data_IF_459386799541
#
_entry.id   IF_459386799541
#
_cell.length_a   1.000
_cell.length_b   1.000
_cell.length_c   1.000
_cell.angle_alpha   90.00
_cell.angle_beta   90.00
_cell.angle_gamma   90.00
#
_symmetry.space_group_name_H-M   'P 1'
#
loop_
_entity.id
_entity.type
_entity.pdbx_description
1 polymer ?
#
# COMPACT_ATOMS: atom_id res chain seq x y z
N UNK A 1 -17.26 0.98 -12.02
CA UNK A 1 -18.89 1.12 -11.53
C UNK A 1 -19.45 1.90 -12.12
N UNK A 2 -18.74 3.42 -11.74
CA UNK A 2 -19.61 4.49 -11.96
C UNK A 2 -19.64 4.73 -13.35
N UNK A 3 -19.27 4.58 -14.10
CA UNK A 3 -19.54 4.68 -15.39
C UNK A 3 -20.06 3.86 -16.57
N UNK A 4 -20.36 2.60 -15.48
CA UNK A 4 -21.81 2.01 -16.29
C UNK A 4 -22.60 2.54 -15.51
N UNK A 5 -23.05 3.00 -14.60
CA UNK A 5 -24.00 3.72 -14.10
C UNK A 5 -24.65 4.38 -14.75
N UNK A 6 -22.84 5.29 -15.48
CA UNK A 6 -23.90 6.31 -16.39
C UNK A 6 -24.58 5.96 -17.44
N UNK A 7 -23.56 4.65 -18.28
CA UNK A 7 -24.53 4.68 -19.55
C UNK A 7 -25.79 3.89 -19.23
N UNK A 8 -26.26 3.09 -18.00
CA UNK A 8 -27.17 3.10 -17.85
C UNK A 8 -28.57 3.67 -17.31
N UNK A 9 -28.38 4.82 -15.94
CA UNK A 9 -29.09 5.72 -15.77
C UNK A 9 -29.41 6.93 -15.87
N UNK A 10 -27.99 7.73 -16.79
CA UNK A 10 -28.01 8.89 -17.36
C UNK A 10 -29.39 9.09 -17.62
N UNK A 11 -30.17 10.50 -17.08
CA UNK A 11 -30.91 11.17 -17.35
C UNK A 11 -30.69 12.20 -18.69
N UNK A 12 -31.69 12.46 -20.11
CA UNK A 12 -31.71 13.26 -20.61
C UNK A 12 -31.74 14.61 -20.28
N UNK A 13 -32.69 15.00 -19.31
CA UNK A 13 -32.88 16.40 -18.68
C UNK A 13 -31.26 16.75 -18.30
N UNK A 14 -30.68 15.87 -17.73
CA UNK A 14 -29.38 16.35 -17.04
C UNK A 14 -28.45 16.42 -17.65
N UNK A 15 -28.17 15.47 -18.83
CA UNK A 15 -27.71 15.55 -20.46
C UNK A 15 -27.22 16.66 -20.81
N UNK A 16 -28.40 17.04 -21.59
CA UNK A 16 -28.87 18.60 -22.20
C UNK A 16 -28.16 19.14 -21.45
N UNK A 17 -28.24 19.47 -19.47
CA UNK A 17 -28.28 20.87 -18.72
C UNK A 17 -26.24 20.58 -19.16
N UNK A 18 -25.55 19.54 -18.91
CA UNK A 18 -24.45 19.23 -19.04
C UNK A 18 -23.87 19.96 -20.25
N UNK A 19 -24.08 19.29 -21.56
CA UNK A 19 -23.82 19.09 -22.29
C UNK A 19 -24.85 19.93 -23.61
N UNK A 20 -24.90 21.38 -23.59
CA UNK A 20 -25.70 22.12 -24.30
C UNK A 20 -25.33 21.80 -25.78
N UNK A 21 -25.91 21.73 -26.93
CA UNK A 21 -26.14 21.47 -28.35
C UNK A 21 -27.48 21.57 -28.78
N UNK A 22 -27.52 21.44 -29.81
CA UNK A 22 -28.37 21.22 -31.06
C UNK A 22 -29.14 19.54 -31.21
N UNK A 23 -29.94 19.40 -30.61
CA UNK A 23 -30.20 17.65 -31.33
C UNK A 23 -30.49 16.82 -30.35
N UNK A 24 -30.95 15.70 -30.10
CA UNK A 24 -31.06 14.74 -28.64
C UNK A 24 -30.10 13.72 -28.76
N UNK A 25 -29.20 13.97 -27.39
CA UNK A 25 -27.83 13.08 -27.35
C UNK A 25 -28.27 12.21 -26.80
N UNK A 26 -27.65 11.10 -26.89
CA UNK A 26 -27.49 9.68 -25.97
C UNK A 26 -27.60 9.68 -24.35
N UNK A 27 -28.42 9.02 -23.92
CA UNK A 27 -28.35 8.99 -22.55
C UNK A 27 -28.59 7.39 -22.01
N UNK A 28 -29.06 7.40 -20.69
CA UNK A 28 -29.04 5.94 -20.14
C UNK A 28 -29.79 4.60 -21.07
N UNK A 29 -29.47 3.98 -21.19
CA UNK A 29 -30.11 2.59 -21.47
C UNK A 29 -31.98 2.86 -20.92
N UNK A 30 -31.86 2.23 -19.68
CA UNK A 30 -32.88 2.17 -19.21
C UNK A 30 -33.48 3.63 -18.14
N UNK A 31 -33.00 4.49 -19.05
CA UNK A 31 -34.09 6.34 -19.03
C UNK A 31 -34.84 6.13 -20.66
N UNK A 32 -34.33 5.02 -21.63
CA UNK A 32 -35.30 5.31 -23.23
C UNK A 32 -33.81 6.12 -23.81
N UNK A 33 -32.83 6.48 -23.64
CA UNK A 33 -31.70 6.89 -24.62
C UNK A 33 -30.79 6.43 -25.64
N UNK A 34 -31.22 4.54 -25.43
CA UNK A 34 -30.73 3.76 -26.13
C UNK A 34 -29.76 3.10 -26.06
N UNK A 35 -28.33 2.25 -26.98
CA UNK A 35 -27.59 1.47 -25.77
C UNK A 35 -25.99 2.46 -26.65
N UNK A 36 -26.14 3.67 -27.44
CA UNK A 36 -25.19 4.27 -27.79
C UNK A 36 -24.01 4.50 -27.01
N UNK A 37 -24.86 4.90 -25.89
CA UNK A 37 -24.04 5.85 -24.40
C UNK A 37 -23.22 4.75 -23.60
N UNK A 38 -23.91 3.76 -23.09
CA UNK A 38 -23.43 2.50 -22.82
C UNK A 38 -22.36 1.68 -23.54
N UNK A 39 -22.76 1.48 -24.71
CA UNK A 39 -21.25 1.37 -25.73
C UNK A 39 -19.88 1.92 -25.36
N UNK A 40 -20.48 3.32 -25.86
CA UNK A 40 -19.13 4.32 -25.40
C UNK A 40 -18.50 4.04 -24.00
N UNK A 41 -19.24 4.11 -23.10
CA UNK A 41 -18.84 3.94 -21.63
C UNK A 41 -18.24 2.52 -22.13
N UNK A 42 -18.51 1.46 -22.59
CA UNK A 42 -17.60 -0.23 -21.93
C UNK A 42 -16.06 0.38 -23.27
N UNK A 43 -16.44 0.85 -24.32
CA UNK A 43 -14.92 1.08 -25.19
C UNK A 43 -14.56 2.05 -24.23
N UNK A 44 -14.80 3.31 -23.29
CA UNK A 44 -13.89 3.89 -22.27
C UNK A 44 -13.15 2.98 -21.17
N UNK A 45 -13.89 2.03 -20.86
CA UNK A 45 -13.29 1.04 -19.54
C UNK A 45 -12.00 0.16 -20.40
N UNK A 46 -12.31 -0.23 -21.43
CA UNK A 46 -11.55 -1.18 -22.50
C UNK A 46 -10.79 -0.26 -22.77
N UNK A 47 -10.38 0.77 -23.21
CA UNK A 47 -9.27 1.61 -22.93
C UNK A 47 -8.10 2.00 -22.40
N UNK A 48 -9.05 2.59 -21.14
CA UNK A 48 -8.52 2.85 -19.69
C UNK A 48 -7.60 1.67 -19.10
N UNK A 49 -8.05 0.44 -19.21
CA UNK A 49 -7.66 -0.92 -18.50
C UNK A 49 -6.53 -0.73 -19.61
N UNK A 50 -7.09 -1.04 -21.00
CA UNK A 50 -5.27 -1.19 -21.82
C UNK A 50 -4.49 -0.36 -21.34
N UNK A 51 -4.57 0.74 -21.30
CA UNK A 51 -3.66 1.76 -21.58
C UNK A 51 -2.78 1.66 -19.84
N UNK A 52 -3.30 1.50 -19.27
CA UNK A 52 -3.27 1.81 -17.46
C UNK A 52 -2.39 0.28 -17.51
N UNK A 53 -2.35 -0.81 -18.24
CA UNK A 53 -2.05 -2.36 -18.30
C UNK A 53 -0.67 -2.00 -18.78
N UNK A 54 -0.77 -1.33 -20.62
CA UNK A 54 0.42 -1.64 -20.78
C UNK A 54 1.20 -0.83 -20.57
N UNK A 55 1.32 0.59 -19.74
CA UNK A 55 1.93 1.41 -19.30
C UNK A 55 2.31 1.22 -17.63
N UNK A 56 1.47 0.60 -16.71
CA UNK A 56 2.11 0.01 -15.53
C UNK A 56 2.64 -1.22 -15.47
N UNK A 57 1.82 -1.97 -15.91
CA UNK A 57 2.24 -3.66 -16.38
C UNK A 57 3.83 -3.56 -16.63
N UNK A 58 4.15 -3.30 -17.62
CA UNK A 58 5.81 -3.37 -17.85
C UNK A 58 7.09 -2.58 -16.87
N UNK A 59 6.45 -1.54 -16.79
CA UNK A 59 6.89 -0.55 -15.08
C UNK A 59 7.42 -1.66 -13.66
N UNK A 60 5.95 -1.93 -13.60
CA UNK A 60 6.02 -2.83 -12.32
C UNK A 60 7.14 -4.04 -12.54
N UNK A 61 6.65 -4.84 -13.79
CA UNK A 61 7.10 -6.03 -14.00
C UNK A 61 8.94 -5.95 -14.32
N UNK A 62 9.15 -4.77 -14.59
CA UNK A 62 11.02 -4.68 -14.75
C UNK A 62 11.57 -4.27 -13.28
N UNK A 63 10.81 -3.01 -12.19
CA UNK A 63 10.85 -2.99 -10.65
C UNK A 63 10.79 -4.89 -10.61
N UNK A 64 10.07 -5.46 -10.45
CA UNK A 64 9.79 -6.72 -9.86
C UNK A 64 11.02 -7.39 -10.37
N UNK A 65 11.69 -7.81 -11.51
CA UNK A 65 12.06 -8.35 -12.08
C UNK A 65 13.55 -7.73 -11.56
N UNK A 66 13.71 -6.63 -11.05
CA UNK A 66 15.50 -6.17 -10.30
C UNK A 66 15.11 -6.47 -8.66
N UNK A 67 14.13 -7.12 -8.35
CA UNK A 67 13.47 -7.31 -6.91
C UNK A 67 13.64 -5.87 -5.94
N UNK A 68 13.22 -4.77 -6.71
CA UNK A 68 13.41 -3.74 -6.02
C UNK A 68 11.94 -2.93 -4.99
N UNK A 69 10.98 -3.49 -5.25
CA UNK A 69 9.56 -3.29 -4.53
C UNK A 69 9.39 -4.01 -3.00
N UNK A 70 9.49 -5.94 -3.70
CA UNK A 70 9.47 -6.06 -2.15
C UNK A 70 10.62 -6.20 -0.86
N UNK A 71 10.32 -5.88 -0.04
CA UNK A 71 11.45 -6.33 1.05
C UNK A 71 11.43 -7.92 1.25
N UNK A 72 12.73 -8.08 1.60
CA UNK A 72 12.36 -9.92 1.91
C UNK A 72 11.41 -10.19 3.47
N UNK A 73 10.64 -11.83 3.27
CA UNK A 73 10.59 -12.10 4.15
C UNK A 73 10.71 -12.01 5.48
N UNK A 74 12.15 -11.88 5.87
CA UNK A 74 12.73 -11.88 6.94
C UNK A 74 12.68 -10.27 7.91
N UNK A 75 13.39 -8.98 6.80
CA UNK A 75 12.57 -7.65 6.88
C UNK A 75 11.41 -7.68 7.12
N UNK A 76 10.67 -8.00 6.53
CA UNK A 76 8.75 -7.99 6.59
C UNK A 76 8.34 -8.14 8.07
N UNK A 77 8.89 -9.30 8.70
CA UNK A 77 8.95 -10.06 9.96
C UNK A 77 9.32 -8.98 10.86
N UNK A 78 10.97 -8.55 10.96
CA UNK A 78 11.64 -7.98 11.36
C UNK A 78 11.15 -6.39 12.22
N UNK A 79 9.65 -6.14 10.83
CA UNK A 79 9.23 -4.84 10.64
C UNK A 79 10.38 -3.13 9.80
N UNK A 80 9.58 -2.87 9.21
CA UNK A 80 10.18 -1.58 7.92
C UNK A 80 11.12 -0.84 9.08
N UNK A 81 10.52 -0.34 9.98
CA UNK A 81 10.56 0.51 10.90
C UNK A 81 12.67 0.52 11.04
N UNK A 82 12.27 -0.64 11.56
CA UNK A 82 13.70 -1.33 12.25
C UNK A 82 14.77 -1.65 11.23
N UNK A 83 14.12 -2.14 10.26
CA UNK A 83 15.30 -2.59 9.23
C UNK A 83 15.66 -1.26 8.53
N UNK A 84 14.73 -0.13 8.04
CA UNK A 84 15.22 0.56 7.10
C UNK A 84 15.36 1.76 7.69
N UNK A 85 14.68 2.19 8.72
CA UNK A 85 14.61 3.72 9.11
C UNK A 85 14.98 3.51 10.57
N UNK A 86 15.93 2.65 10.91
CA UNK A 86 17.05 2.83 12.21
C UNK A 86 16.42 2.87 13.48
N UNK A 87 15.45 2.29 13.58
CA UNK A 87 15.14 2.39 15.16
C UNK A 87 13.50 2.48 14.98
N UNK A 88 12.75 2.52 16.31
CA UNK A 88 11.02 2.48 16.12
C UNK A 88 10.13 3.76 15.94
N UNK A 89 9.61 3.94 14.99
CA UNK A 89 8.65 5.01 14.73
C UNK A 89 7.77 5.72 15.58
N UNK A 90 7.51 4.97 17.04
CA UNK A 90 6.82 5.37 18.05
C UNK A 90 7.84 4.48 19.36
N UNK A 91 8.63 6.11 20.34
CA UNK A 91 8.67 5.78 21.51
C UNK A 91 7.97 5.50 22.08
N UNK A 92 7.53 4.74 22.87
CA UNK A 92 6.33 3.42 23.94
C UNK A 92 7.00 5.09 25.09
N UNK A 93 6.19 5.76 25.02
CA UNK A 93 6.10 6.58 26.66
C UNK A 93 5.28 5.93 27.18
N UNK A 94 5.42 4.76 28.00
CA UNK A 94 4.70 4.49 28.76
C UNK A 94 4.88 5.73 29.99
N UNK A 95 3.49 6.36 29.91
CA UNK A 95 3.16 7.51 30.97
C UNK A 95 3.07 6.42 32.42
N UNK A 96 4.15 6.01 33.17
CA UNK A 96 4.05 5.65 34.25
C UNK A 96 5.90 5.41 34.35
N UNK A 97 6.55 6.30 34.77
CA UNK A 97 6.92 6.39 35.94
C UNK A 97 8.36 7.66 36.22
N UNK A 98 8.20 8.61 36.86
CA UNK A 98 9.12 9.75 37.73
C UNK A 98 10.39 9.22 37.66
N UNK A 99 11.12 8.45 37.89
CA UNK A 99 12.77 8.30 37.68
C UNK A 99 13.60 8.83 36.83
N UNK A 100 14.21 9.37 37.11
CA UNK A 100 15.93 9.97 36.50
C UNK A 100 16.79 8.72 36.13
N UNK A 101 17.27 8.55 35.01
CA UNK A 101 18.19 7.87 34.89
C UNK A 101 18.86 8.25 33.63
N UNK A 102 19.59 8.37 33.21
CA UNK A 102 20.38 8.73 32.26
C UNK A 102 20.35 7.80 30.81
N UNK A 103 20.93 9.08 29.92
CA UNK A 103 20.57 8.48 28.16
C UNK A 103 21.50 7.30 28.10
N UNK A 104 20.30 6.08 27.46
CA UNK A 104 21.07 4.95 27.06
C UNK A 104 21.67 5.13 25.79
N UNK A 105 23.07 5.06 25.84
CA UNK A 105 23.62 4.75 24.38
C UNK A 105 23.53 3.11 24.16
N UNK A 106 22.69 3.18 23.11
CA UNK A 106 22.60 1.28 22.41
C UNK A 106 23.78 0.75 22.17
N UNK A 107 24.02 -0.05 22.63
CA UNK A 107 25.59 -0.60 22.22
C UNK A 107 25.32 -1.57 20.96
N UNK A 108 25.72 -1.63 19.81
CA UNK A 108 25.90 -2.74 18.72
C UNK A 108 25.91 -4.06 19.37
N UNK A 109 25.27 -5.17 18.91
CA UNK A 109 24.72 -6.44 19.39
C UNK A 109 25.50 -7.40 18.21
N UNK A 110 26.69 -8.31 18.39
CA UNK A 110 27.47 -8.81 18.19
C UNK A 110 27.15 -10.56 18.25
N UNK A 111 27.26 -11.51 17.61
CA UNK A 111 26.47 -12.88 18.00
C UNK A 111 27.01 -13.16 18.86
N UNK A 112 27.61 -13.74 19.69
CA UNK A 112 28.88 -14.81 19.95
C UNK A 112 27.95 -15.71 20.30
N UNK A 113 28.77 -16.93 19.80
CA UNK A 113 28.60 -18.96 19.91
C UNK A 113 29.42 -18.88 20.69
N UNK A 114 29.05 -19.08 22.29
CA UNK A 114 29.89 -19.84 22.76
C UNK A 114 29.34 -20.75 24.41
N UNK A 115 28.43 -21.60 24.02
CA UNK A 115 28.24 -22.47 26.08
C UNK A 115 29.14 -22.24 26.95
N UNK A 116 28.95 -22.09 27.68
CA UNK A 116 29.95 -22.00 29.09
C UNK A 116 29.54 -23.47 29.89
N UNK A 117 30.58 -24.15 29.98
CA UNK A 117 31.18 -25.13 30.95
C UNK A 117 31.19 -24.29 32.45
N UNK A 118 30.84 -25.34 33.31
CA UNK A 118 30.63 -24.62 34.54
C UNK A 118 32.12 -25.08 35.26
N UNK A 119 32.73 -24.36 36.19
CA UNK A 119 33.81 -23.92 36.50
C UNK A 119 33.85 -24.89 38.12
N UNK A 120 33.93 -25.23 38.83
CA UNK A 120 33.71 -25.10 40.59
C UNK A 120 35.27 -25.01 40.67
N UNK A 121 35.16 -23.96 41.53
CA UNK A 121 35.99 -23.93 42.76
C UNK A 121 36.18 -23.40 44.58
N UNK A 122 35.77 -24.13 44.76
CA UNK A 122 36.04 -23.69 46.80
C UNK A 122 37.09 -23.86 47.35
N UNK A 123 37.49 -22.59 47.87
CA UNK A 123 38.52 -22.93 49.07
C UNK A 123 38.58 -23.16 50.70
N UNK A 124 38.47 -23.96 51.53
CA UNK A 124 38.67 -24.75 52.58
C UNK A 124 39.31 -23.29 53.60
N UNK A 125 39.08 -22.65 54.87
CA UNK A 125 39.85 -22.82 56.06
C UNK A 125 40.74 -21.81 56.03
N UNK A 126 40.73 -20.81 57.01
CA UNK A 126 41.15 -20.61 58.56
C UNK A 126 39.82 -20.35 59.51
#
# INVERSE_FOLDING_TARGET
>A
WGILFTGLFARERYVNEVYPGPGRRPYGLFMGGGGKLLAAQIIEILVIFGWVTVTMGPLFFVLMKLKLLRISRDDEMAGMDLTRHGGFAYIYHDEDDNSHMAGFMLTKVEPTNTSPTPNNNSPSAV
#
